data_IF_311269326812
#
_entry.id   IF_311269326812
#
_cell.length_a   1.000
_cell.length_b   1.000
_cell.length_c   1.000
_cell.angle_alpha   90.00
_cell.angle_beta   90.00
_cell.angle_gamma   90.00
#
_symmetry.space_group_name_H-M   'P 1'
#
loop_
_entity.id
_entity.type
_entity.pdbx_description
1 polymer ?
#
# COMPACT_ATOMS: atom_id res chain seq x y z
N UNK A 1 5.63 29.78 3.51
CA UNK A 1 6.31 28.46 3.83
C UNK A 1 5.39 27.16 3.48
N UNK A 2 6.58 26.82 2.03
CA UNK A 2 5.62 25.79 1.32
C UNK A 2 6.20 24.46 2.10
N UNK A 3 5.04 23.96 2.64
CA UNK A 3 5.02 22.31 3.19
C UNK A 3 5.65 21.32 1.74
N UNK A 4 6.65 20.97 1.65
CA UNK A 4 7.15 19.85 1.00
C UNK A 4 6.44 18.59 1.50
N UNK A 5 5.05 18.18 0.78
CA UNK A 5 4.25 17.20 0.88
C UNK A 5 5.21 16.01 0.90
N UNK A 6 6.14 15.60 1.57
CA UNK A 6 7.10 14.61 0.80
C UNK A 6 5.96 13.30 0.20
N UNK A 7 6.43 12.18 -0.47
CA UNK A 7 5.65 11.46 -0.99
C UNK A 7 5.55 10.72 0.31
N UNK A 8 4.03 10.19 0.48
CA UNK A 8 4.14 9.29 1.87
C UNK A 8 3.85 8.01 1.05
N UNK A 9 5.40 7.13 1.64
CA UNK A 9 5.61 6.20 1.67
C UNK A 9 4.60 4.96 2.06
N UNK A 10 3.55 5.43 2.61
CA UNK A 10 2.80 4.13 3.09
C UNK A 10 1.23 4.40 2.08
N UNK A 11 1.48 4.72 0.85
CA UNK A 11 0.40 4.27 -0.28
C UNK A 11 1.04 4.08 -1.27
N UNK A 12 0.92 3.64 -2.16
CA UNK A 12 1.46 2.79 -3.11
C UNK A 12 0.97 3.84 -4.07
N UNK A 13 2.57 4.26 -4.72
CA UNK A 13 3.22 5.19 -5.85
C UNK A 13 1.64 5.14 -6.92
N UNK A 14 1.26 5.65 -7.34
CA UNK A 14 0.52 6.33 -8.54
C UNK A 14 1.29 6.66 -9.68
N UNK A 15 1.80 5.80 -10.43
CA UNK A 15 2.50 6.71 -11.94
C UNK A 15 1.37 6.90 -13.42
N UNK A 16 -0.12 6.50 -13.16
CA UNK A 16 -0.80 7.13 -14.81
C UNK A 16 -1.76 5.86 -14.89
N UNK A 17 -2.76 6.00 -16.01
CA UNK A 17 -3.33 5.47 -16.65
C UNK A 17 -2.52 5.26 -17.71
N UNK A 18 -2.76 4.10 -18.34
CA UNK A 18 -2.12 3.24 -19.84
C UNK A 18 -3.62 2.91 -20.18
N UNK A 19 -3.27 3.19 -21.82
CA UNK A 19 -4.53 2.64 -22.59
C UNK A 19 -4.58 1.66 -23.72
N UNK A 20 -4.46 0.80 -23.67
CA UNK A 20 -4.54 0.00 -25.12
C UNK A 20 -5.78 0.64 -25.99
N UNK A 21 -4.72 0.90 -27.26
CA UNK A 21 -5.24 1.93 -29.21
C UNK A 21 -5.98 0.94 -29.08
N UNK A 22 -6.37 -0.13 -28.76
CA UNK A 22 -6.59 -1.13 -30.34
C UNK A 22 -7.95 -1.86 -29.28
N UNK A 23 -8.08 -2.48 -27.80
CA UNK A 23 -9.06 -2.80 -27.32
C UNK A 23 -9.52 -1.66 -26.46
N UNK A 24 -9.01 -0.52 -26.57
CA UNK A 24 -9.41 0.78 -25.60
C UNK A 24 -9.55 0.32 -23.71
N UNK A 25 -9.20 -0.77 -23.67
CA UNK A 25 -9.00 -1.26 -22.29
C UNK A 25 -8.15 -0.03 -21.63
N UNK A 26 -8.12 0.34 -19.72
CA UNK A 26 -7.60 0.76 -19.33
C UNK A 26 -6.52 0.04 -17.97
N UNK A 27 -5.34 0.66 -17.93
CA UNK A 27 -4.52 -0.16 -17.10
C UNK A 27 -4.21 1.41 -16.31
N UNK A 28 -4.39 0.74 -14.92
CA UNK A 28 -3.46 1.81 -13.63
C UNK A 28 -2.04 1.13 -14.00
N UNK A 29 -1.60 2.32 -13.70
CA UNK A 29 0.34 1.77 -13.39
C UNK A 29 0.70 2.52 -12.28
N UNK A 30 0.70 1.33 -10.99
CA UNK A 30 1.19 1.84 -9.72
C UNK A 30 2.61 1.21 -9.54
N UNK A 31 3.05 1.09 -8.03
CA UNK A 31 4.24 0.79 -8.13
C UNK A 31 3.71 -0.75 -7.23
N UNK A 32 4.80 -1.59 -7.65
CA UNK A 32 4.59 -3.09 -7.28
C UNK A 32 5.11 -3.10 -6.21
N UNK A 33 4.35 -4.08 -5.40
CA UNK A 33 4.29 -4.64 -4.03
C UNK A 33 5.29 -5.66 -3.64
N UNK A 34 6.42 -5.75 -4.03
CA UNK A 34 7.21 -6.90 -4.06
C UNK A 34 7.31 -7.99 -2.78
N UNK A 35 6.48 -7.61 -1.73
CA UNK A 35 6.25 -8.89 -0.43
C UNK A 35 4.49 -9.26 -0.51
N UNK A 36 4.17 -8.65 -1.94
CA UNK A 36 2.76 -8.70 -1.89
C UNK A 36 1.34 -8.23 -1.00
N UNK A 37 0.40 -8.67 -0.52
CA UNK A 37 -0.06 -8.18 0.20
C UNK A 37 -0.25 -8.97 1.62
N UNK A 38 -0.82 -7.39 2.47
CA UNK A 38 -0.80 -8.03 3.93
C UNK A 38 -1.66 -9.26 4.61
N UNK A 39 -2.99 -9.20 3.40
CA UNK A 39 -3.55 -10.74 3.60
C UNK A 39 -2.76 -11.96 3.65
N UNK A 40 -1.71 -11.48 2.15
CA UNK A 40 -0.83 -13.38 2.12
C UNK A 40 -0.15 -13.45 3.49
N UNK A 41 0.69 -12.49 3.76
CA UNK A 41 1.35 -12.43 4.81
C UNK A 41 0.91 -12.78 5.84
N UNK A 42 -0.47 -12.30 6.80
CA UNK A 42 -0.76 -12.95 7.50
C UNK A 42 -1.46 -14.42 7.49
N UNK A 43 -2.17 -14.53 6.34
CA UNK A 43 -1.93 -15.68 6.21
C UNK A 43 -1.60 -16.92 5.89
N UNK A 44 -0.26 -16.84 5.87
CA UNK A 44 0.90 -17.82 5.75
C UNK A 44 1.68 -17.75 7.24
N UNK A 45 1.78 -16.18 7.87
CA UNK A 45 1.93 -16.55 9.27
C UNK A 45 1.02 -17.59 9.82
N UNK A 46 -0.16 -17.59 9.74
CA UNK A 46 -1.33 -18.23 10.63
C UNK A 46 -0.96 -20.06 10.28
N UNK A 47 -1.31 -19.89 9.02
CA UNK A 47 -1.05 -21.06 8.76
C UNK A 47 0.44 -21.79 9.24
N UNK A 48 1.68 -21.43 9.02
CA UNK A 48 2.86 -21.79 9.92
C UNK A 48 2.79 -22.05 11.50
N UNK A 49 1.23 -21.79 11.66
CA UNK A 49 1.41 -21.74 13.03
C UNK A 49 1.99 -20.71 14.42
N UNK A 50 3.12 -19.57 13.52
CA UNK A 50 3.52 -18.47 14.22
C UNK A 50 2.51 -17.62 14.64
N UNK A 51 2.50 -16.49 15.51
CA UNK A 51 2.30 -15.23 15.72
C UNK A 51 3.29 -14.38 15.35
N UNK A 52 2.31 -12.72 14.83
CA UNK A 52 2.91 -11.78 14.75
C UNK A 52 3.31 -11.01 15.92
N UNK A 53 4.63 -10.71 16.23
CA UNK A 53 5.12 -9.45 17.28
C UNK A 53 4.24 -8.43 17.80
N UNK A 54 3.88 -8.01 18.80
CA UNK A 54 2.73 -7.12 18.95
C UNK A 54 3.61 -5.76 18.57
N UNK A 55 4.52 -5.87 18.60
CA UNK A 55 5.57 -4.42 17.96
C UNK A 55 5.02 -4.24 16.55
N UNK A 56 4.90 -5.28 16.07
CA UNK A 56 5.04 -5.38 14.48
C UNK A 56 3.29 -5.17 14.44
N UNK A 57 2.81 -5.47 14.95
CA UNK A 57 0.84 -5.47 14.67
C UNK A 57 0.92 -3.66 15.06
N UNK A 58 1.49 -3.53 16.13
CA UNK A 58 1.45 -1.80 16.18
C UNK A 58 2.03 -0.91 14.94
N UNK A 59 3.12 -1.36 14.58
CA UNK A 59 3.67 -0.82 13.38
C UNK A 59 2.67 -0.72 11.79
N UNK A 60 2.19 -1.82 11.85
CA UNK A 60 1.09 -2.20 10.66
C UNK A 60 -0.32 -1.26 10.60
N UNK A 61 -0.58 -1.24 11.92
CA UNK A 61 -1.62 -0.34 12.32
C UNK A 61 -1.03 1.37 12.29
N UNK A 62 -0.04 1.52 12.53
CA UNK A 62 -0.47 3.33 12.48
C UNK A 62 0.35 3.57 11.09
N UNK A 63 0.75 2.55 10.30
CA UNK A 63 1.04 2.45 9.23
C UNK A 63 -0.10 2.79 8.04
N UNK A 64 -1.18 1.67 8.34
CA UNK A 64 -2.69 2.01 8.07
C UNK A 64 -3.39 3.06 7.80
N UNK A 65 -2.98 3.28 9.63
CA UNK A 65 -3.45 4.60 9.96
C UNK A 65 -3.49 5.75 9.22
N UNK A 66 -1.86 6.48 8.85
CA UNK A 66 -1.57 7.01 8.82
C UNK A 66 -1.29 7.53 7.08
N UNK A 67 -1.69 6.15 6.48
CA UNK A 67 -1.80 5.81 4.54
C UNK A 67 -3.48 6.34 4.80
N UNK A 68 -4.63 6.22 5.90
CA UNK A 68 -5.77 6.41 5.39
C UNK A 68 -5.98 8.14 5.81
N UNK A 69 -4.96 8.59 6.49
CA UNK A 69 -4.81 10.01 7.27
C UNK A 69 -3.93 10.52 5.50
N UNK A 70 -3.70 10.40 4.98
CA UNK A 70 -2.87 11.23 3.89
C UNK A 70 -4.05 11.01 2.51
N UNK A 71 -4.80 9.89 2.74
CA UNK A 71 -6.24 9.76 1.35
C UNK A 71 -7.14 10.85 2.23
N UNK A 72 -7.78 10.95 3.17
CA UNK A 72 -8.33 11.64 3.45
C UNK A 72 -8.23 13.32 3.82
N UNK A 73 -7.10 13.47 3.79
CA UNK A 73 -5.98 15.49 3.56
C UNK A 73 -5.92 15.31 2.12
N UNK A 74 -5.91 14.66 1.38
CA UNK A 74 -5.60 15.40 0.37
C UNK A 74 -7.09 15.50 -1.05
#
# INVERSE_FOLDING_TARGET
MIKNRGVDHRILQYYGIAQNPETKEYLMVIEYATHGSLHNFLSNLSNSGKELLWKRKIDLLYNISSGLESVHLA
#
